data_IF_927333301472
#
_entry.id   IF_927333301472
#
_cell.length_a   1.000
_cell.length_b   1.000
_cell.length_c   1.000
_cell.angle_alpha   90.00
_cell.angle_beta   90.00
_cell.angle_gamma   90.00
#
_symmetry.space_group_name_H-M   'P 1'
#
loop_
_entity.id
_entity.type
_entity.pdbx_description
1 polymer ?
2 non-polymer ?
3 non-polymer ?
4 non-polymer ?
5 water ?
#
# COMPACT_ATOMS: atom_id res chain seq x y z
N UNK A 4 -7.07 8.89 25.23
CA UNK A 4 -5.68 9.17 24.74
C UNK A 4 -5.66 10.34 23.75
N UNK A 5 -4.62 11.16 23.85
CA UNK A 5 -4.40 12.23 22.87
C UNK A 5 -3.08 11.93 22.16
N UNK A 6 -3.17 11.72 20.85
CA UNK A 6 -1.97 11.45 20.06
C UNK A 6 -1.15 12.72 19.89
N UNK A 7 0.18 12.62 20.10
CA UNK A 7 1.06 13.77 19.90
C UNK A 7 1.39 13.92 18.42
N UNK A 8 0.54 14.65 17.70
CA UNK A 8 0.63 14.74 16.23
C UNK A 8 1.94 15.33 15.75
N UNK A 9 2.53 16.18 16.57
CA UNK A 9 3.82 16.79 16.30
C UNK A 9 5.00 15.81 16.44
N UNK A 10 4.73 14.63 16.99
CA UNK A 10 5.80 13.65 17.23
C UNK A 10 5.69 12.40 16.37
N UNK A 11 4.66 12.34 15.53
CA UNK A 11 4.40 11.16 14.73
C UNK A 11 4.77 11.47 13.29
N UNK A 12 5.61 10.63 12.67
CA UNK A 12 5.96 10.83 11.27
C UNK A 12 4.70 10.84 10.40
N UNK A 13 4.54 11.91 9.61
CA UNK A 13 3.25 12.20 8.99
C UNK A 13 2.73 11.20 7.98
N UNK A 14 3.62 10.51 7.27
CA UNK A 14 3.17 9.58 6.25
C UNK A 14 2.39 8.40 6.86
N UNK A 15 2.68 8.10 8.12
CA UNK A 15 2.06 6.99 8.82
C UNK A 15 0.57 7.24 9.04
N UNK A 16 0.25 8.41 9.58
CA UNK A 16 -1.11 8.68 10.04
C UNK A 16 -1.94 9.43 9.02
N UNK A 17 -1.32 10.36 8.32
CA UNK A 17 -2.04 11.26 7.42
C UNK A 17 -1.79 10.91 5.95
N UNK A 18 -0.54 10.63 5.63
CA UNK A 18 -0.14 10.34 4.25
C UNK A 18 0.35 11.61 3.59
N UNK A 19 1.49 11.52 2.92
CA UNK A 19 2.05 12.69 2.23
C UNK A 19 1.14 13.21 1.12
N UNK A 20 0.52 12.30 0.38
CA UNK A 20 -0.42 12.65 -0.70
C UNK A 20 0.18 13.66 -1.68
N UNK A 21 1.46 13.48 -2.00
CA UNK A 21 2.13 14.36 -2.93
C UNK A 21 2.20 13.77 -4.34
N UNK A 22 2.32 14.64 -5.34
CA UNK A 22 2.37 14.21 -6.74
C UNK A 22 3.62 13.42 -7.09
N UNK A 23 4.72 13.70 -6.40
CA UNK A 23 5.99 13.00 -6.63
C UNK A 23 6.47 12.44 -5.30
N UNK A 24 7.14 11.29 -5.36
CA UNK A 24 7.74 10.72 -4.17
C UNK A 24 8.98 9.94 -4.53
N UNK A 25 10.01 10.06 -3.71
CA UNK A 25 11.26 9.34 -3.90
C UNK A 25 11.60 8.56 -2.65
N UNK A 26 12.04 7.32 -2.85
CA UNK A 26 12.48 6.46 -1.77
C UNK A 26 13.99 6.28 -1.93
N UNK A 27 14.77 6.79 -0.97
CA UNK A 27 16.22 6.68 -1.03
C UNK A 27 16.64 5.62 -0.04
N UNK A 28 17.04 4.46 -0.57
CA UNK A 28 17.45 3.32 0.25
C UNK A 28 18.94 3.42 0.49
N UNK A 29 19.36 3.28 1.74
CA UNK A 29 20.75 3.55 2.08
C UNK A 29 21.33 2.52 3.03
N UNK A 30 22.66 2.45 3.05
CA UNK A 30 23.40 1.73 4.06
C UNK A 30 24.19 2.75 4.88
N UNK A 31 24.37 2.47 6.17
CA UNK A 31 25.16 3.32 7.07
C UNK A 31 26.62 2.88 6.98
N UNK A 32 27.52 3.82 6.67
CA UNK A 32 28.96 3.55 6.64
C UNK A 32 29.66 3.88 7.97
N UNK A 33 29.15 4.89 8.65
CA UNK A 33 29.80 5.46 9.84
C UNK A 33 28.66 5.83 10.79
N UNK A 34 28.44 5.00 11.81
CA UNK A 34 27.30 5.19 12.71
C UNK A 34 27.38 6.52 13.47
N UNK A 35 28.56 6.83 13.99
CA UNK A 35 28.75 8.06 14.76
C UNK A 35 28.45 9.32 13.93
N UNK A 36 29.02 9.39 12.73
CA UNK A 36 28.77 10.50 11.81
C UNK A 36 27.31 10.58 11.37
N UNK A 37 26.70 9.42 11.11
CA UNK A 37 25.29 9.38 10.75
C UNK A 37 24.43 9.97 11.87
N UNK A 38 24.70 9.54 13.10
CA UNK A 38 23.96 10.02 14.27
C UNK A 38 24.12 11.52 14.47
N UNK A 39 25.33 12.03 14.27
CA UNK A 39 25.62 13.46 14.37
C UNK A 39 24.79 14.24 13.34
N UNK A 40 24.78 13.76 12.10
CA UNK A 40 23.97 14.39 11.05
C UNK A 40 22.48 14.30 11.36
N UNK A 41 22.03 13.17 11.89
CA UNK A 41 20.62 12.98 12.20
C UNK A 41 20.10 14.03 13.18
N UNK A 42 20.93 14.42 14.16
CA UNK A 42 20.50 15.37 15.17
C UNK A 42 20.20 16.77 14.61
N UNK A 43 20.86 17.15 13.52
CA UNK A 43 20.52 18.41 12.87
C UNK A 43 19.47 18.22 11.78
N UNK A 44 19.49 17.05 11.12
CA UNK A 44 18.58 16.80 10.03
C UNK A 44 17.13 16.68 10.48
N UNK A 45 16.90 15.92 11.55
CA UNK A 45 15.54 15.60 11.97
C UNK A 45 14.69 16.83 12.30
N UNK A 46 15.16 17.72 13.20
CA UNK A 46 14.31 18.87 13.53
C UNK A 46 13.99 19.77 12.33
N UNK A 47 14.88 19.80 11.35
CA UNK A 47 14.73 20.68 10.20
C UNK A 47 13.88 20.09 9.09
N UNK A 48 13.90 18.76 8.93
CA UNK A 48 13.33 18.14 7.74
C UNK A 48 12.25 17.06 7.93
N UNK A 49 12.23 16.39 9.07
CA UNK A 49 11.29 15.27 9.25
C UNK A 49 9.89 15.80 9.55
N UNK A 50 8.93 15.42 8.69
CA UNK A 50 7.61 16.01 8.68
C UNK A 50 6.62 15.24 9.55
N UNK A 51 6.04 15.93 10.54
CA UNK A 51 5.07 15.34 11.44
C UNK A 51 3.64 15.28 10.86
N UNK A 52 2.79 14.48 11.47
CA UNK A 52 1.37 14.48 11.17
C UNK A 52 0.74 15.86 11.35
N UNK A 53 1.20 16.61 12.35
CA UNK A 53 0.71 17.96 12.61
C UNK A 53 0.98 18.89 11.44
N UNK A 54 2.17 18.80 10.83
CA UNK A 54 2.47 19.61 9.64
C UNK A 54 1.59 19.22 8.45
N UNK A 55 1.36 17.92 8.27
CA UNK A 55 0.53 17.44 7.17
C UNK A 55 -0.94 17.88 7.26
N UNK A 56 -1.45 18.08 8.47
CA UNK A 56 -2.84 18.55 8.64
C UNK A 56 -2.96 20.06 8.69
N UNK A 57 -1.83 20.75 8.67
CA UNK A 57 -1.81 22.22 8.64
C UNK A 57 -2.22 22.75 7.27
N UNK A 58 -2.58 24.03 7.22
CA UNK A 58 -2.83 24.72 5.96
C UNK A 58 -1.57 24.66 5.08
N UNK A 59 -1.75 24.50 3.74
CA UNK A 59 -0.60 24.42 2.81
C UNK A 59 0.40 25.57 2.95
N UNK A 60 -0.07 26.74 3.35
CA UNK A 60 0.81 27.90 3.56
C UNK A 60 1.80 27.71 4.71
N UNK A 61 1.51 26.74 5.58
CA UNK A 61 2.35 26.47 6.75
C UNK A 61 3.27 25.25 6.53
N UNK A 62 3.25 24.72 5.31
CA UNK A 62 3.97 23.49 4.99
C UNK A 62 5.23 23.76 4.19
N UNK A 63 6.29 22.95 4.41
CA UNK A 63 7.50 23.03 3.59
C UNK A 63 7.22 22.56 2.15
N UNK A 64 8.18 22.81 1.25
CA UNK A 64 8.01 22.49 -0.16
C UNK A 64 8.16 20.99 -0.45
N UNK A 65 8.71 20.26 0.51
CA UNK A 65 8.76 18.79 0.45
C UNK A 65 8.70 18.23 1.86
N UNK A 66 8.17 17.02 1.96
CA UNK A 66 8.07 16.32 3.23
C UNK A 66 9.10 15.19 3.25
N UNK A 67 9.66 14.91 4.43
CA UNK A 67 10.59 13.80 4.55
C UNK A 67 10.24 12.94 5.76
N UNK A 68 10.19 11.63 5.54
CA UNK A 68 10.07 10.66 6.63
C UNK A 68 11.24 9.67 6.51
N UNK A 69 11.48 8.92 7.58
CA UNK A 69 12.68 8.07 7.65
C UNK A 69 12.40 6.79 8.43
N UNK A 70 12.70 5.66 7.80
CA UNK A 70 12.55 4.36 8.43
C UNK A 70 13.85 3.57 8.40
N UNK A 71 13.97 2.62 9.33
CA UNK A 71 15.15 1.76 9.44
C UNK A 71 14.78 0.29 9.32
N UNK A 72 15.64 -0.48 8.67
CA UNK A 72 15.48 -1.93 8.68
C UNK A 72 16.10 -2.48 9.95
N UNK A 73 15.95 -3.79 10.17
CA UNK A 73 16.61 -4.42 11.31
C UNK A 73 18.12 -4.25 11.25
N UNK A 74 18.71 -4.51 10.08
CA UNK A 74 20.16 -4.38 9.96
C UNK A 74 20.61 -2.93 10.13
N UNK A 75 19.76 -1.97 9.75
CA UNK A 75 20.05 -0.55 9.99
C UNK A 75 20.13 -0.25 11.46
N UNK A 76 19.15 -0.75 12.22
CA UNK A 76 19.17 -0.55 13.67
C UNK A 76 20.38 -1.22 14.31
N UNK A 77 20.69 -2.44 13.87
CA UNK A 77 21.87 -3.13 14.38
C UNK A 77 23.17 -2.37 14.06
N UNK A 78 23.26 -1.82 12.84
CA UNK A 78 24.41 -1.01 12.43
C UNK A 78 24.60 0.24 13.30
N UNK A 79 23.50 0.74 13.85
CA UNK A 79 23.53 1.91 14.72
C UNK A 79 23.56 1.56 16.20
N UNK A 80 23.75 0.28 16.53
CA UNK A 80 23.80 -0.16 17.92
C UNK A 80 22.47 -0.06 18.65
N UNK A 81 21.37 -0.05 17.90
CA UNK A 81 20.02 -0.04 18.49
C UNK A 81 19.51 -1.48 18.53
N UNK A 82 19.71 -2.12 19.68
CA UNK A 82 19.69 -3.57 19.80
C UNK A 82 18.44 -4.15 20.46
N UNK A 83 17.56 -3.29 20.99
CA UNK A 83 16.36 -3.81 21.67
C UNK A 83 15.40 -4.42 20.65
N UNK A 84 14.86 -5.58 21.01
CA UNK A 84 13.83 -6.29 20.22
C UNK A 84 12.55 -5.44 20.15
N UNK A 85 12.11 -5.15 18.92
CA UNK A 85 10.90 -4.34 18.71
C UNK A 85 9.61 -5.14 18.83
N UNK A 86 9.73 -6.46 18.93
CA UNK A 86 8.58 -7.33 19.18
C UNK A 86 7.80 -7.81 17.97
N UNK A 87 8.27 -7.47 16.78
CA UNK A 87 7.63 -7.96 15.56
C UNK A 87 8.30 -9.24 15.04
N UNK A 88 7.49 -10.22 14.65
CA UNK A 88 8.00 -11.51 14.20
C UNK A 88 8.75 -11.49 12.86
N UNK A 89 8.35 -10.59 11.95
CA UNK A 89 8.95 -10.56 10.60
C UNK A 89 10.06 -9.53 10.42
N UNK A 90 9.98 -8.41 11.14
CA UNK A 90 10.94 -7.33 10.95
C UNK A 90 12.41 -7.77 11.07
N UNK A 91 12.75 -8.62 12.07
CA UNK A 91 14.17 -8.91 12.24
C UNK A 91 14.85 -9.57 11.06
N UNK A 92 14.17 -10.50 10.40
CA UNK A 92 14.81 -11.22 9.29
C UNK A 92 14.76 -10.50 7.95
N UNK A 93 13.94 -9.45 7.86
CA UNK A 93 13.78 -8.69 6.62
C UNK A 93 12.84 -9.35 5.62
N UNK A 94 12.45 -8.62 4.59
CA UNK A 94 11.44 -9.12 3.68
C UNK A 94 11.94 -10.15 2.67
N UNK A 95 13.18 -10.06 2.24
CA UNK A 95 13.69 -11.08 1.30
C UNK A 95 13.55 -12.49 1.88
N UNK A 96 13.87 -12.61 3.17
CA UNK A 96 13.75 -13.88 3.87
C UNK A 96 12.30 -14.36 3.99
N UNK A 97 11.36 -13.43 3.86
CA UNK A 97 9.92 -13.69 3.97
C UNK A 97 9.24 -13.81 2.60
N UNK A 98 9.96 -13.52 1.53
CA UNK A 98 9.33 -13.38 0.20
C UNK A 98 8.65 -14.66 -0.28
N UNK A 99 9.30 -15.80 -0.07
CA UNK A 99 8.70 -17.08 -0.44
C UNK A 99 7.37 -17.30 0.26
N UNK A 100 7.30 -16.96 1.55
CA UNK A 100 6.05 -17.04 2.33
C UNK A 100 4.92 -16.20 1.74
N UNK A 101 5.28 -15.06 1.18
CA UNK A 101 4.32 -14.15 0.53
C UNK A 101 3.84 -14.71 -0.81
N UNK A 102 4.58 -15.69 -1.34
CA UNK A 102 4.28 -16.27 -2.66
C UNK A 102 5.10 -15.73 -3.81
N UNK A 103 6.13 -14.93 -3.51
CA UNK A 103 6.93 -14.26 -4.54
C UNK A 103 7.75 -15.26 -5.36
N UNK A 104 7.85 -14.97 -6.65
CA UNK A 104 8.86 -15.58 -7.51
C UNK A 104 10.16 -14.84 -7.20
N UNK A 105 11.05 -15.51 -6.48
CA UNK A 105 12.31 -14.90 -6.04
C UNK A 105 13.24 -14.50 -7.19
N UNK A 106 13.06 -15.16 -8.34
CA UNK A 106 13.89 -14.89 -9.50
C UNK A 106 13.65 -13.49 -10.08
N UNK A 107 12.53 -12.86 -9.69
CA UNK A 107 12.17 -11.53 -10.16
C UNK A 107 12.65 -10.40 -9.24
N UNK A 108 13.11 -10.77 -8.05
CA UNK A 108 13.69 -9.79 -7.13
C UNK A 108 15.01 -9.27 -7.67
N UNK A 109 15.28 -8.00 -7.41
CA UNK A 109 16.50 -7.38 -7.90
C UNK A 109 17.26 -6.66 -6.78
N UNK A 110 18.57 -6.54 -6.97
CA UNK A 110 19.41 -5.77 -6.08
C UNK A 110 18.91 -4.33 -5.97
N UNK A 111 19.05 -3.72 -4.78
CA UNK A 111 19.72 -4.21 -3.59
C UNK A 111 18.78 -4.87 -2.58
N UNK A 112 17.61 -5.32 -3.02
CA UNK A 112 16.64 -5.91 -2.09
C UNK A 112 16.91 -7.38 -1.76
N UNK A 113 17.81 -8.00 -2.52
CA UNK A 113 18.10 -9.44 -2.41
C UNK A 113 19.09 -9.75 -1.28
N UNK A 114 18.68 -9.39 -0.07
CA UNK A 114 19.49 -9.59 1.12
C UNK A 114 19.03 -8.56 2.13
N UNK A 115 19.91 -8.24 3.07
CA UNK A 115 19.61 -7.23 4.09
C UNK A 115 20.67 -6.14 4.14
N UNK A 116 21.22 -5.78 2.98
CA UNK A 116 22.19 -4.69 2.90
C UNK A 116 21.53 -3.33 3.16
N UNK A 117 20.24 -3.19 2.81
CA UNK A 117 19.53 -1.93 3.06
C UNK A 117 19.36 -1.71 4.56
N UNK A 118 19.77 -0.51 5.01
CA UNK A 118 19.68 -0.12 6.43
C UNK A 118 18.50 0.78 6.72
N UNK A 119 18.01 1.46 5.70
CA UNK A 119 16.91 2.39 5.91
C UNK A 119 16.45 3.03 4.63
N UNK A 120 15.42 3.87 4.76
CA UNK A 120 14.84 4.57 3.64
C UNK A 120 14.42 5.98 4.05
N UNK A 121 14.84 6.96 3.27
CA UNK A 121 14.25 8.30 3.36
C UNK A 121 13.14 8.34 2.33
N UNK A 122 11.95 8.74 2.74
CA UNK A 122 10.87 9.02 1.80
C UNK A 122 10.66 10.52 1.71
N UNK A 123 10.73 11.03 0.48
CA UNK A 123 10.62 12.44 0.19
C UNK A 123 9.40 12.62 -0.69
N UNK A 124 8.48 13.48 -0.26
CA UNK A 124 7.28 13.77 -1.04
C UNK A 124 7.21 15.23 -1.42
N UNK A 125 6.88 15.51 -2.67
CA UNK A 125 6.75 16.90 -3.12
C UNK A 125 5.87 16.94 -4.34
N UNK A 126 5.28 18.10 -4.64
CA UNK A 126 4.39 18.15 -5.79
C UNK A 126 5.12 18.44 -7.11
N UNK A 127 6.44 18.59 -7.03
CA UNK A 127 7.26 19.00 -8.15
C UNK A 127 8.65 18.33 -8.14
N UNK A 128 9.15 17.94 -9.31
CA UNK A 128 10.48 17.31 -9.42
C UNK A 128 11.61 18.15 -8.84
N UNK A 129 11.57 19.46 -9.11
CA UNK A 129 12.62 20.38 -8.65
C UNK A 129 12.83 20.28 -7.15
N UNK A 130 11.74 20.38 -6.40
CA UNK A 130 11.81 20.39 -4.95
C UNK A 130 12.17 19.01 -4.43
N UNK A 131 11.61 17.98 -5.07
CA UNK A 131 11.97 16.61 -4.75
C UNK A 131 13.48 16.44 -4.84
N UNK A 132 14.06 16.87 -5.97
CA UNK A 132 15.49 16.75 -6.23
C UNK A 132 16.33 17.55 -5.22
N UNK A 133 15.87 18.76 -4.90
CA UNK A 133 16.59 19.62 -3.95
C UNK A 133 16.65 19.02 -2.54
N UNK A 134 15.53 18.44 -2.10
CA UNK A 134 15.50 17.80 -0.79
C UNK A 134 16.29 16.49 -0.79
N UNK A 135 16.32 15.83 -1.95
CA UNK A 135 17.17 14.64 -2.10
C UNK A 135 18.66 15.02 -2.00
N UNK A 136 19.06 16.08 -2.70
CA UNK A 136 20.43 16.58 -2.63
C UNK A 136 20.80 17.03 -1.22
N UNK A 137 19.82 17.58 -0.50
CA UNK A 137 20.03 18.02 0.87
C UNK A 137 20.37 16.83 1.79
N UNK A 138 19.76 15.68 1.54
CA UNK A 138 20.13 14.45 2.27
C UNK A 138 21.58 14.06 1.96
N UNK A 139 21.92 14.02 0.67
CA UNK A 139 23.28 13.68 0.23
C UNK A 139 24.32 14.59 0.87
N UNK A 140 24.03 15.88 0.88
CA UNK A 140 24.93 16.89 1.43
C UNK A 140 25.05 16.83 2.95
N UNK A 141 23.93 16.61 3.63
CA UNK A 141 23.90 16.56 5.09
C UNK A 141 24.61 15.33 5.64
N UNK A 142 24.34 14.17 5.03
CA UNK A 142 24.87 12.91 5.55
C UNK A 142 26.22 12.53 4.97
N UNK A 143 26.53 13.04 3.78
CA UNK A 143 27.81 12.79 3.12
C UNK A 143 28.19 11.33 3.08
N UNK A 144 29.44 11.05 3.44
CA UNK A 144 30.00 9.72 3.34
C UNK A 144 29.52 8.79 4.47
N UNK A 145 28.76 9.33 5.42
CA UNK A 145 28.21 8.51 6.52
C UNK A 145 27.21 7.47 6.03
N UNK A 146 26.66 7.68 4.83
CA UNK A 146 25.77 6.72 4.18
C UNK A 146 26.19 6.48 2.73
N UNK A 147 25.75 5.36 2.18
CA UNK A 147 25.81 5.10 0.75
C UNK A 147 24.39 4.85 0.27
N UNK A 148 23.96 5.56 -0.77
CA UNK A 148 22.68 5.28 -1.40
C UNK A 148 22.85 4.01 -2.21
N UNK A 149 22.04 2.99 -1.91
CA UNK A 149 22.12 1.74 -2.63
C UNK A 149 21.05 1.63 -3.72
N UNK A 150 20.01 2.46 -3.62
CA UNK A 150 18.95 2.55 -4.63
C UNK A 150 18.10 3.78 -4.37
N UNK A 151 17.55 4.36 -5.44
CA UNK A 151 16.51 5.38 -5.32
C UNK A 151 15.39 4.98 -6.28
N UNK A 152 14.18 4.86 -5.75
CA UNK A 152 13.00 4.61 -6.57
C UNK A 152 12.11 5.84 -6.50
N UNK A 153 11.74 6.35 -7.68
CA UNK A 153 10.96 7.57 -7.78
C UNK A 153 9.61 7.28 -8.43
N UNK A 154 8.56 7.88 -7.88
CA UNK A 154 7.22 7.71 -8.42
C UNK A 154 6.56 9.04 -8.73
N UNK A 155 5.46 8.97 -9.46
CA UNK A 155 4.67 10.15 -9.79
C UNK A 155 3.23 9.78 -10.01
N UNK A 156 2.35 10.65 -9.53
CA UNK A 156 0.95 10.58 -9.87
C UNK A 156 0.79 10.58 -11.39
N UNK A 157 -0.23 9.87 -11.87
CA UNK A 157 -0.52 9.83 -13.29
C UNK A 157 -1.12 11.18 -13.74
N UNK A 158 -0.98 11.50 -15.04
CA UNK A 158 -1.37 12.84 -15.50
C UNK A 158 -2.87 13.13 -15.63
N UNK A 159 -3.24 14.40 -15.53
CA UNK A 159 -4.60 14.83 -15.84
C UNK A 159 -5.65 14.17 -14.99
N UNK A 160 -6.71 13.67 -15.62
CA UNK A 160 -7.83 13.07 -14.89
C UNK A 160 -7.50 11.67 -14.35
N UNK A 161 -6.29 11.20 -14.64
CA UNK A 161 -5.79 9.94 -14.08
C UNK A 161 -5.01 10.16 -12.79
N UNK A 162 -4.90 11.42 -12.35
CA UNK A 162 -4.26 11.71 -11.07
C UNK A 162 -5.00 10.99 -9.95
N UNK A 163 -4.24 10.23 -9.16
CA UNK A 163 -4.81 9.42 -8.09
C UNK A 163 -5.15 8.00 -8.51
N UNK A 164 -5.10 7.73 -9.81
CA UNK A 164 -5.28 6.36 -10.32
C UNK A 164 -3.95 5.66 -10.44
N UNK A 165 -3.96 4.35 -10.23
CA UNK A 165 -2.78 3.54 -10.47
C UNK A 165 -2.75 3.13 -11.96
N UNK A 166 -1.70 2.44 -12.39
CA UNK A 166 -1.46 2.19 -13.83
C UNK A 166 -2.47 1.32 -14.58
N UNK A 167 -3.18 0.44 -13.89
CA UNK A 167 -4.28 -0.28 -14.53
C UNK A 167 -5.48 0.63 -14.83
N UNK A 168 -5.48 1.82 -14.23
CA UNK A 168 -6.52 2.82 -14.44
C UNK A 168 -7.47 3.07 -13.29
N UNK A 169 -7.24 2.42 -12.14
CA UNK A 169 -8.21 2.45 -11.03
C UNK A 169 -7.86 3.49 -9.97
N UNK A 170 -8.86 4.28 -9.57
CA UNK A 170 -8.68 5.23 -8.48
C UNK A 170 -8.25 4.47 -7.22
N UNK A 171 -7.17 4.94 -6.62
CA UNK A 171 -6.61 4.34 -5.42
C UNK A 171 -6.69 5.37 -4.29
N UNK A 172 -6.49 4.92 -3.06
CA UNK A 172 -6.48 5.82 -1.91
C UNK A 172 -7.85 6.29 -1.45
N UNK A 173 -8.86 5.45 -1.64
CA UNK A 173 -10.22 5.74 -1.18
C UNK A 173 -10.44 5.28 0.26
N UNK A 174 -10.11 4.01 0.53
CA UNK A 174 -10.46 3.41 1.81
C UNK A 174 -9.26 3.24 2.73
N UNK A 175 -9.31 3.95 3.87
CA UNK A 175 -8.24 3.89 4.88
C UNK A 175 -8.92 3.76 6.22
N UNK A 176 -8.29 3.08 7.18
CA UNK A 176 -8.85 3.12 8.53
C UNK A 176 -8.69 4.52 9.15
N UNK A 177 -9.54 4.82 10.13
CA UNK A 177 -9.41 6.03 10.91
C UNK A 177 -9.09 5.60 12.34
N UNK A 178 -8.07 6.21 12.93
CA UNK A 178 -7.72 5.86 14.31
C UNK A 178 -8.29 6.88 15.28
N UNK A 179 -8.68 6.38 16.45
CA UNK A 179 -9.09 7.27 17.54
C UNK A 179 -7.84 7.88 18.16
N UNK A 180 -8.04 8.94 18.94
CA UNK A 180 -6.92 9.63 19.60
C UNK A 180 -6.61 10.99 19.02
N UNK A 181 -7.30 11.36 17.94
CA UNK A 181 -7.17 12.69 17.37
C UNK A 181 -8.46 13.11 16.67
N UNK A 182 -8.54 14.39 16.33
CA UNK A 182 -9.72 15.01 15.73
C UNK A 182 -9.65 14.93 14.21
N UNK A 183 -10.52 14.09 13.62
CA UNK A 183 -10.49 13.90 12.17
C UNK A 183 -11.87 13.61 11.58
N UNK A 184 -12.00 13.82 10.27
CA UNK A 184 -13.24 13.49 9.57
C UNK A 184 -13.30 11.99 9.32
N UNK A 185 -14.44 11.40 9.66
CA UNK A 185 -14.72 9.98 9.39
C UNK A 185 -15.85 9.87 8.37
N UNK A 186 -15.57 9.18 7.26
CA UNK A 186 -16.55 8.98 6.20
C UNK A 186 -17.45 7.78 6.43
N UNK A 187 -18.68 7.80 5.87
CA UNK A 187 -19.56 6.65 6.02
C UNK A 187 -18.91 5.37 5.48
N UNK A 188 -18.91 4.32 6.29
CA UNK A 188 -18.32 3.03 5.91
C UNK A 188 -16.85 2.89 6.29
N UNK A 189 -16.24 3.98 6.73
CA UNK A 189 -14.83 3.98 7.13
C UNK A 189 -14.67 3.23 8.46
N UNK A 190 -13.68 2.36 8.56
CA UNK A 190 -13.38 1.68 9.81
C UNK A 190 -12.78 2.65 10.81
N UNK A 191 -13.22 2.55 12.06
CA UNK A 191 -12.65 3.33 13.15
C UNK A 191 -12.00 2.35 14.11
N UNK A 192 -10.69 2.51 14.30
CA UNK A 192 -9.90 1.53 15.06
C UNK A 192 -9.08 2.24 16.13
N UNK A 193 -8.69 1.49 17.20
CA UNK A 193 -7.78 2.09 18.17
C UNK A 193 -6.43 2.41 17.53
N UNK A 194 -5.73 3.45 18.02
CA UNK A 194 -4.52 3.90 17.34
C UNK A 194 -3.42 2.87 17.27
N UNK A 195 -3.41 1.91 18.21
CA UNK A 195 -2.37 0.88 18.26
C UNK A 195 -2.46 -0.18 17.17
N UNK A 196 -3.49 -0.11 16.33
CA UNK A 196 -3.52 -0.95 15.12
C UNK A 196 -2.43 -0.45 14.16
N UNK A 197 -2.12 0.84 14.24
CA UNK A 197 -1.17 1.49 13.35
C UNK A 197 0.11 1.88 14.08
N UNK A 198 -0.03 2.41 15.31
CA UNK A 198 1.09 2.98 16.04
C UNK A 198 1.55 2.04 17.14
N UNK A 199 2.83 1.67 17.09
CA UNK A 199 3.37 0.80 18.12
C UNK A 199 3.28 1.43 19.51
N UNK A 200 2.91 0.61 20.48
CA UNK A 200 2.83 1.01 21.88
C UNK A 200 1.54 1.72 22.27
N UNK A 201 0.65 1.95 21.32
CA UNK A 201 -0.66 2.55 21.60
C UNK A 201 -1.74 1.50 21.85
N UNK A 202 -2.90 1.93 22.39
CA UNK A 202 -4.00 1.01 22.67
C UNK A 202 -4.42 0.25 21.42
N UNK A 203 -4.53 -1.07 21.54
CA UNK A 203 -4.81 -1.92 20.40
C UNK A 203 -3.61 -2.69 19.89
N UNK A 204 -2.42 -2.20 20.20
CA UNK A 204 -1.17 -2.92 19.88
C UNK A 204 -0.92 -3.96 20.96
N UNK A 205 -0.78 -5.22 20.55
CA UNK A 205 -0.51 -6.29 21.51
C UNK A 205 0.94 -6.77 21.49
N UNK A 206 1.76 -6.16 20.64
CA UNK A 206 3.18 -6.51 20.56
C UNK A 206 3.96 -5.96 21.74
N UNK A 207 5.06 -6.63 22.06
CA UNK A 207 5.91 -6.24 23.18
C UNK A 207 6.93 -5.23 22.71
N UNK A 208 6.73 -3.95 23.05
CA UNK A 208 7.54 -2.87 22.49
C UNK A 208 8.44 -2.22 23.52
N UNK A 209 9.70 -1.90 23.13
CA UNK A 209 10.48 -1.03 24.00
C UNK A 209 9.76 0.30 24.16
N UNK A 210 9.95 0.95 25.30
CA UNK A 210 9.30 2.23 25.55
C UNK A 210 9.62 3.26 24.46
N UNK A 211 10.84 3.21 23.92
CA UNK A 211 11.23 4.19 22.90
C UNK A 211 10.54 4.00 21.55
N UNK A 212 9.86 2.87 21.37
CA UNK A 212 9.17 2.57 20.12
C UNK A 212 7.77 3.17 20.07
N UNK A 213 7.35 3.82 21.15
CA UNK A 213 6.02 4.45 21.19
C UNK A 213 5.85 5.38 19.99
N UNK A 214 4.70 5.24 19.32
CA UNK A 214 4.30 6.13 18.21
C UNK A 214 5.11 5.97 16.93
N UNK A 215 5.78 4.82 16.80
CA UNK A 215 6.35 4.40 15.54
C UNK A 215 5.36 3.55 14.78
N UNK A 216 5.80 3.02 13.64
CA UNK A 216 4.99 2.09 12.87
C UNK A 216 5.89 1.27 11.98
N UNK A 217 5.42 0.10 11.58
CA UNK A 217 6.15 -0.68 10.60
C UNK A 217 5.62 -0.47 9.20
N UNK A 218 6.54 -0.18 8.29
CA UNK A 218 6.24 -0.09 6.86
C UNK A 218 6.53 -1.41 6.17
N UNK A 219 5.57 -1.91 5.41
CA UNK A 219 5.85 -2.94 4.42
C UNK A 219 5.98 -2.22 3.09
N UNK A 220 7.20 -2.20 2.55
CA UNK A 220 7.45 -1.59 1.26
C UNK A 220 7.49 -2.69 0.21
N UNK A 221 6.81 -2.47 -0.90
CA UNK A 221 6.86 -3.41 -2.03
C UNK A 221 7.05 -2.66 -3.34
N UNK A 222 8.03 -3.08 -4.13
CA UNK A 222 8.21 -2.53 -5.46
C UNK A 222 7.52 -3.48 -6.45
N UNK A 223 6.39 -3.04 -6.98
CA UNK A 223 5.64 -3.83 -7.95
C UNK A 223 5.78 -3.29 -9.36
N UNK A 224 6.13 -4.17 -10.29
CA UNK A 224 6.05 -3.86 -11.72
C UNK A 224 4.68 -4.32 -12.22
N UNK A 225 3.99 -3.47 -12.99
CA UNK A 225 2.67 -3.81 -13.51
C UNK A 225 2.70 -4.04 -15.00
N UNK A 226 1.91 -5.04 -15.42
CA UNK A 226 1.80 -5.45 -16.82
C UNK A 226 0.47 -4.98 -17.37
N UNK A 227 0.44 -3.72 -17.83
CA UNK A 227 -0.80 -3.03 -18.16
C UNK A 227 -1.41 -3.47 -19.51
N UNK A 228 -0.60 -3.54 -20.60
CA UNK A 228 -1.17 -4.07 -21.84
C UNK A 228 -1.70 -5.48 -21.67
N UNK A 229 -0.99 -6.29 -20.88
CA UNK A 229 -1.40 -7.67 -20.60
C UNK A 229 -2.73 -7.75 -19.85
N UNK A 230 -2.88 -6.94 -18.80
CA UNK A 230 -4.13 -6.84 -18.07
C UNK A 230 -5.27 -6.44 -19.01
N UNK A 231 -5.04 -5.41 -19.81
CA UNK A 231 -6.05 -4.91 -20.74
C UNK A 231 -6.46 -6.00 -21.73
N UNK A 232 -5.47 -6.67 -22.32
CA UNK A 232 -5.73 -7.77 -23.26
C UNK A 232 -6.53 -8.90 -22.62
N UNK A 233 -6.20 -9.24 -21.37
CA UNK A 233 -6.91 -10.28 -20.66
C UNK A 233 -8.39 -9.90 -20.46
N UNK A 234 -8.66 -8.66 -20.09
CA UNK A 234 -10.05 -8.26 -19.86
C UNK A 234 -10.85 -8.28 -21.16
N UNK A 235 -10.20 -7.97 -22.28
CA UNK A 235 -10.89 -7.99 -23.56
C UNK A 235 -11.15 -9.42 -24.00
N UNK A 236 -10.16 -10.29 -23.82
CA UNK A 236 -10.28 -11.70 -24.20
C UNK A 236 -11.31 -12.44 -23.36
N UNK A 237 -11.57 -11.94 -22.16
CA UNK A 237 -12.48 -12.64 -21.25
C UNK A 237 -13.67 -11.77 -20.86
N UNK A 238 -13.96 -10.78 -21.70
CA UNK A 238 -15.03 -9.83 -21.45
C UNK A 238 -16.31 -10.53 -21.06
N UNK A 239 -16.95 -10.03 -20.00
CA UNK A 239 -18.20 -10.61 -19.51
C UNK A 239 -19.31 -10.31 -20.51
N UNK A 240 -20.04 -11.35 -20.97
CA UNK A 240 -21.02 -11.13 -22.04
C UNK A 240 -22.24 -10.31 -21.63
N UNK A 241 -22.65 -10.43 -20.37
CA UNK A 241 -23.90 -9.80 -19.91
C UNK A 241 -23.87 -9.70 -18.40
N UNK A 242 -24.62 -8.76 -17.88
CA UNK A 242 -24.92 -8.76 -16.45
C UNK A 242 -26.41 -8.57 -16.24
N UNK A 243 -26.83 -8.35 -15.01
CA UNK A 243 -28.25 -8.26 -14.69
C UNK A 243 -29.00 -7.22 -15.53
N UNK A 244 -28.31 -6.15 -15.88
CA UNK A 244 -28.92 -5.01 -16.56
C UNK A 244 -29.14 -5.31 -18.03
N UNK A 245 -28.35 -6.25 -18.57
CA UNK A 245 -28.46 -6.65 -19.97
C UNK A 245 -27.15 -7.06 -20.60
N UNK A 246 -27.16 -7.21 -21.91
CA UNK A 246 -25.97 -7.56 -22.67
C UNK A 246 -24.97 -6.44 -22.68
N UNK A 247 -23.70 -6.83 -22.73
CA UNK A 247 -22.61 -5.88 -22.75
C UNK A 247 -21.88 -5.94 -24.08
N UNK A 248 -21.47 -4.78 -24.60
CA UNK A 248 -20.54 -4.78 -25.72
C UNK A 248 -19.23 -5.38 -25.20
N UNK A 249 -18.34 -5.80 -26.09
CA UNK A 249 -17.05 -6.32 -25.61
C UNK A 249 -16.33 -5.30 -24.72
N UNK A 250 -16.30 -4.03 -25.15
CA UNK A 250 -15.59 -3.02 -24.39
C UNK A 250 -16.22 -2.90 -23.00
N UNK A 251 -17.55 -2.88 -22.94
CA UNK A 251 -18.28 -2.81 -21.67
C UNK A 251 -17.98 -4.03 -20.80
N UNK A 252 -17.94 -5.21 -21.41
CA UNK A 252 -17.67 -6.46 -20.69
C UNK A 252 -16.25 -6.54 -20.16
N UNK A 253 -15.31 -5.93 -20.88
CA UNK A 253 -13.92 -5.84 -20.45
C UNK A 253 -13.77 -4.88 -19.29
N UNK A 254 -14.38 -3.71 -19.39
CA UNK A 254 -14.39 -2.77 -18.27
C UNK A 254 -15.03 -3.40 -17.05
N UNK A 255 -16.14 -4.10 -17.25
CA UNK A 255 -16.84 -4.74 -16.15
C UNK A 255 -15.98 -5.83 -15.51
N UNK A 256 -15.30 -6.63 -16.32
CA UNK A 256 -14.44 -7.67 -15.77
C UNK A 256 -13.33 -7.06 -14.88
N UNK A 257 -12.73 -5.96 -15.33
CA UNK A 257 -11.73 -5.27 -14.50
C UNK A 257 -12.31 -4.82 -13.17
N UNK A 258 -13.53 -4.27 -13.20
CA UNK A 258 -14.21 -3.85 -11.98
C UNK A 258 -14.53 -5.04 -11.07
N UNK A 259 -14.85 -6.18 -11.66
CA UNK A 259 -15.14 -7.38 -10.89
C UNK A 259 -13.90 -7.91 -10.19
N UNK A 260 -12.75 -7.78 -10.84
CA UNK A 260 -11.48 -8.23 -10.28
C UNK A 260 -11.03 -7.34 -9.10
N UNK A 261 -11.28 -6.03 -9.22
CA UNK A 261 -10.90 -5.09 -8.15
C UNK A 261 -11.91 -4.94 -7.03
N UNK A 262 -13.19 -5.01 -7.38
CA UNK A 262 -14.27 -4.67 -6.47
C UNK A 262 -14.68 -3.21 -6.56
N UNK A 263 -14.02 -2.46 -7.43
CA UNK A 263 -14.38 -1.07 -7.74
C UNK A 263 -14.21 -0.85 -9.22
N UNK A 264 -15.04 0.01 -9.77
CA UNK A 264 -14.84 0.55 -11.11
C UNK A 264 -13.62 1.49 -11.08
N UNK A 265 -13.09 1.81 -12.26
CA UNK A 265 -11.94 2.72 -12.34
C UNK A 265 -12.19 4.08 -11.70
N UNK A 266 -13.45 4.55 -11.74
CA UNK A 266 -13.87 5.81 -11.12
C UNK A 266 -13.81 5.79 -9.60
N UNK A 267 -13.68 4.61 -9.01
CA UNK A 267 -13.74 4.48 -7.57
C UNK A 267 -15.09 3.98 -7.06
N UNK A 268 -16.10 3.92 -7.93
CA UNK A 268 -17.42 3.43 -7.51
C UNK A 268 -17.29 1.98 -7.09
N UNK A 269 -17.68 1.66 -5.84
CA UNK A 269 -17.57 0.24 -5.43
C UNK A 269 -18.67 -0.60 -6.07
N UNK A 270 -18.33 -1.78 -6.55
CA UNK A 270 -19.33 -2.60 -7.25
C UNK A 270 -20.45 -3.08 -6.31
N UNK A 271 -20.21 -3.12 -5.01
CA UNK A 271 -21.25 -3.55 -4.09
C UNK A 271 -22.40 -2.52 -4.14
N UNK A 272 -22.06 -1.26 -4.36
CA UNK A 272 -23.08 -0.23 -4.53
C UNK A 272 -23.54 -0.03 -5.97
N UNK A 273 -22.61 -0.22 -6.92
CA UNK A 273 -22.88 -0.03 -8.35
C UNK A 273 -22.54 -1.33 -9.09
N UNK A 274 -23.42 -2.35 -8.97
CA UNK A 274 -23.02 -3.69 -9.41
C UNK A 274 -23.07 -3.97 -10.91
N UNK A 275 -23.72 -3.10 -11.69
CA UNK A 275 -23.92 -3.39 -13.13
C UNK A 275 -23.33 -2.35 -14.09
N UNK A 276 -23.14 -1.12 -13.62
CA UNK A 276 -22.59 -0.05 -14.43
C UNK A 276 -21.86 0.93 -13.55
N UNK A 277 -20.85 1.56 -14.12
CA UNK A 277 -20.09 2.56 -13.39
C UNK A 277 -21.02 3.70 -12.97
N UNK A 278 -20.67 4.31 -11.84
CA UNK A 278 -21.32 5.53 -11.35
C UNK A 278 -20.17 6.47 -10.98
N UNK A 279 -19.65 7.23 -11.97
CA UNK A 279 -18.47 8.04 -11.69
C UNK A 279 -18.68 9.09 -10.60
N UNK A 280 -19.88 9.65 -10.53
CA UNK A 280 -20.21 10.62 -9.48
C UNK A 280 -20.11 9.98 -8.11
N UNK A 281 -20.59 8.74 -7.98
CA UNK A 281 -20.46 7.99 -6.73
C UNK A 281 -18.99 7.78 -6.41
N UNK A 282 -18.22 7.35 -7.40
CA UNK A 282 -16.79 7.11 -7.21
C UNK A 282 -16.03 8.30 -6.67
N UNK A 283 -16.44 9.49 -7.08
CA UNK A 283 -15.74 10.72 -6.71
C UNK A 283 -16.26 11.33 -5.39
N UNK A 284 -17.28 10.73 -4.80
CA UNK A 284 -17.91 11.25 -3.59
C UNK A 284 -17.50 10.46 -2.34
N UNK A 285 -16.60 11.02 -1.50
CA UNK A 285 -16.17 10.25 -0.32
C UNK A 285 -17.25 10.03 0.73
N UNK A 286 -18.37 10.75 0.61
CA UNK A 286 -19.49 10.53 1.52
C UNK A 286 -20.26 9.26 1.18
N UNK A 287 -20.01 8.71 0.00
CA UNK A 287 -20.75 7.55 -0.47
C UNK A 287 -19.88 6.37 -0.95
N UNK A 288 -18.69 6.66 -1.46
CA UNK A 288 -17.89 5.64 -2.14
C UNK A 288 -17.30 4.58 -1.23
N UNK A 289 -17.44 4.74 0.08
CA UNK A 289 -16.99 3.70 1.00
C UNK A 289 -18.11 3.13 1.87
N UNK A 290 -19.34 3.52 1.59
CA UNK A 290 -20.47 3.16 2.44
C UNK A 290 -21.11 1.82 2.07
N UNK A 291 -20.34 0.76 2.27
CA UNK A 291 -20.79 -0.60 1.99
C UNK A 291 -20.02 -1.55 2.90
N UNK A 292 -20.54 -2.76 3.06
CA UNK A 292 -19.85 -3.74 3.92
C UNK A 292 -20.01 -5.19 3.48
N UNK A 293 -20.54 -5.39 2.27
CA UNK A 293 -20.84 -6.73 1.72
C UNK A 293 -21.99 -7.47 2.38
N UNK A 294 -22.66 -6.84 3.35
CA UNK A 294 -23.80 -7.49 4.03
C UNK A 294 -24.96 -7.83 3.09
N UNK A 295 -25.00 -7.19 1.92
CA UNK A 295 -26.01 -7.48 0.90
C UNK A 295 -25.60 -8.60 -0.07
N UNK A 296 -24.43 -9.18 0.16
CA UNK A 296 -23.85 -10.15 -0.78
C UNK A 296 -22.93 -11.17 -0.11
N UNK A 297 -23.28 -11.53 1.12
CA UNK A 297 -22.48 -12.48 1.90
C UNK A 297 -22.50 -13.89 1.31
N UNK A 298 -23.63 -14.28 0.70
CA UNK A 298 -23.78 -15.66 0.23
C UNK A 298 -24.14 -15.77 -1.26
N UNK A 299 -23.76 -14.75 -2.04
CA UNK A 299 -23.88 -14.80 -3.50
C UNK A 299 -22.87 -13.84 -4.09
N UNK A 300 -22.60 -13.98 -5.38
CA UNK A 300 -21.59 -13.12 -6.02
C UNK A 300 -22.14 -12.20 -7.08
N UNK A 301 -23.47 -12.08 -7.19
CA UNK A 301 -23.98 -11.12 -8.18
C UNK A 301 -23.47 -9.70 -7.94
N UNK A 302 -23.55 -9.21 -6.70
CA UNK A 302 -23.13 -7.83 -6.47
C UNK A 302 -21.61 -7.65 -6.44
N UNK A 303 -20.88 -8.67 -5.96
CA UNK A 303 -19.42 -8.59 -5.88
C UNK A 303 -18.85 -10.00 -5.74
N UNK A 304 -17.79 -10.34 -6.51
CA UNK A 304 -17.17 -11.66 -6.30
C UNK A 304 -16.61 -11.77 -4.87
N UNK A 305 -16.52 -12.99 -4.37
CA UNK A 305 -15.92 -13.21 -3.07
C UNK A 305 -14.42 -12.85 -3.07
N UNK A 306 -13.77 -13.00 -4.23
CA UNK A 306 -12.32 -12.85 -4.31
C UNK A 306 -11.78 -11.57 -4.93
N UNK A 307 -12.64 -10.56 -5.10
CA UNK A 307 -12.22 -9.24 -5.60
C UNK A 307 -11.16 -8.62 -4.67
N UNK A 308 -10.23 -7.86 -5.25
CA UNK A 308 -9.12 -7.27 -4.50
C UNK A 308 -9.54 -6.61 -3.19
N UNK A 309 -10.45 -5.66 -3.25
CA UNK A 309 -10.77 -4.89 -2.03
C UNK A 309 -11.48 -5.74 -0.98
N UNK A 310 -12.23 -6.73 -1.44
CA UNK A 310 -12.96 -7.64 -0.55
C UNK A 310 -12.00 -8.60 0.15
N UNK A 311 -10.99 -9.08 -0.56
CA UNK A 311 -9.95 -9.92 0.01
C UNK A 311 -9.09 -9.20 1.02
N UNK A 312 -8.72 -7.95 0.73
CA UNK A 312 -7.80 -7.21 1.61
C UNK A 312 -8.51 -6.49 2.76
N UNK A 313 -9.81 -6.22 2.59
CA UNK A 313 -10.65 -5.72 3.68
C UNK A 313 -12.03 -6.39 3.60
N UNK A 314 -12.19 -7.52 4.32
CA UNK A 314 -13.40 -8.33 4.15
C UNK A 314 -14.69 -7.76 4.74
N UNK A 315 -14.59 -6.71 5.54
CA UNK A 315 -15.78 -6.06 6.12
C UNK A 315 -16.71 -7.12 6.73
N UNK A 316 -17.98 -7.17 6.33
CA UNK A 316 -18.92 -8.09 6.99
C UNK A 316 -18.66 -9.56 6.72
N UNK A 317 -17.78 -9.89 5.77
CA UNK A 317 -17.38 -11.29 5.60
C UNK A 317 -16.75 -11.85 6.90
N UNK A 318 -16.24 -10.98 7.76
CA UNK A 318 -15.69 -11.41 9.07
C UNK A 318 -16.74 -11.51 10.18
N UNK A 319 -17.99 -11.18 9.86
CA UNK A 319 -19.10 -11.31 10.82
C UNK A 319 -19.41 -10.04 11.60
N UNK A 320 -18.55 -9.04 11.44
CA UNK A 320 -18.74 -7.76 12.09
C UNK A 320 -17.46 -6.95 12.02
N UNK A 321 -17.46 -5.74 12.59
CA UNK A 321 -16.23 -4.95 12.65
C UNK A 321 -15.12 -5.71 13.40
N UNK A 322 -13.92 -5.67 12.83
CA UNK A 322 -12.74 -6.27 13.43
C UNK A 322 -11.61 -5.24 13.30
N UNK A 323 -10.96 -4.91 14.41
CA UNK A 323 -9.91 -3.87 14.41
C UNK A 323 -8.61 -4.33 13.79
N UNK A 324 -8.34 -5.62 13.95
CA UNK A 324 -6.98 -6.17 13.97
C UNK A 324 -6.20 -6.06 12.67
N UNK A 325 -6.91 -6.14 11.54
CA UNK A 325 -6.24 -6.36 10.26
C UNK A 325 -6.29 -5.18 9.33
N UNK A 326 -6.60 -4.01 9.88
CA UNK A 326 -6.59 -2.77 9.10
C UNK A 326 -5.18 -2.21 9.03
N UNK A 327 -4.89 -1.51 7.94
CA UNK A 327 -3.59 -0.86 7.77
C UNK A 327 -3.73 0.39 6.92
N UNK A 328 -2.79 1.34 7.10
CA UNK A 328 -2.73 2.56 6.28
C UNK A 328 -1.91 2.32 5.03
N UNK A 329 -2.33 2.92 3.92
CA UNK A 329 -1.57 2.81 2.67
C UNK A 329 -1.16 4.19 2.17
N UNK A 330 0.07 4.30 1.68
CA UNK A 330 0.57 5.55 1.11
C UNK A 330 1.45 5.26 -0.10
N UNK A 331 0.85 4.65 -1.12
CA UNK A 331 1.60 4.21 -2.29
C UNK A 331 1.59 5.25 -3.38
N UNK A 332 2.51 5.11 -4.32
CA UNK A 332 2.54 6.01 -5.48
C UNK A 332 2.88 5.21 -6.75
N UNK A 333 2.20 5.50 -7.87
CA UNK A 333 2.60 4.87 -9.13
C UNK A 333 3.98 5.33 -9.57
N UNK A 334 4.59 4.54 -10.44
CA UNK A 334 5.82 4.99 -11.10
C UNK A 334 5.80 4.59 -12.55
N UNK A 335 6.57 5.31 -13.35
CA UNK A 335 6.76 4.96 -14.75
C UNK A 335 5.87 5.75 -15.68
N UNK A 336 6.18 5.66 -16.99
CA UNK A 336 5.47 6.42 -17.99
C UNK A 336 4.11 5.81 -18.28
N UNK A 337 3.24 6.63 -18.88
CA UNK A 337 1.96 6.16 -19.38
C UNK A 337 2.15 5.05 -20.40
N UNK A 338 1.13 4.21 -20.52
CA UNK A 338 1.13 3.12 -21.47
C UNK A 338 0.66 3.68 -22.81
N UNK A 339 1.54 3.59 -23.81
CA UNK A 339 1.27 4.11 -25.15
C UNK A 339 0.19 3.32 -25.90
N UNK A 340 -0.31 3.93 -26.98
CA UNK A 340 -1.27 3.28 -27.88
C UNK A 340 -0.68 2.02 -28.52
N UNK A 341 0.60 2.08 -28.90
CA UNK A 341 1.32 0.95 -29.50
C UNK A 341 1.45 -0.22 -28.53
N UNK A 342 1.75 0.10 -27.27
CA UNK A 342 1.86 -0.92 -26.21
C UNK A 342 0.54 -1.62 -25.96
N UNK A 343 -0.54 -0.85 -25.82
CA UNK A 343 -1.87 -1.41 -25.60
C UNK A 343 -2.31 -2.27 -26.78
N UNK A 344 -2.02 -1.82 -28.00
CA UNK A 344 -2.36 -2.54 -29.22
C UNK A 344 -1.64 -3.89 -29.32
N UNK A 345 -0.37 -3.91 -28.92
CA UNK A 345 0.45 -5.12 -28.98
C UNK A 345 0.08 -6.12 -27.88
N UNK A 346 -0.49 -5.61 -26.79
CA UNK A 346 -0.77 -6.42 -25.62
C UNK A 346 0.45 -6.80 -24.80
N UNK A 347 1.59 -6.16 -25.11
CA UNK A 347 2.88 -6.51 -24.50
C UNK A 347 3.54 -5.28 -23.85
N UNK A 348 3.92 -5.44 -22.59
CA UNK A 348 4.64 -4.40 -21.86
C UNK A 348 5.99 -4.14 -22.52
N UNK A 349 6.26 -2.86 -22.79
CA UNK A 349 7.52 -2.41 -23.36
C UNK A 349 8.28 -1.44 -22.45
N UNK A 350 7.61 -0.94 -21.42
CA UNK A 350 8.22 0.01 -20.48
C UNK A 350 7.98 -0.40 -19.04
N UNK A 351 8.93 -0.04 -18.17
CA UNK A 351 8.86 -0.32 -16.74
C UNK A 351 7.93 0.68 -16.05
N UNK A 352 6.83 0.18 -15.48
CA UNK A 352 5.87 1.00 -14.75
C UNK A 352 5.26 0.12 -13.66
N UNK A 353 4.68 0.75 -12.65
CA UNK A 353 4.06 -0.02 -11.58
C UNK A 353 3.71 0.83 -10.38
N UNK A 354 3.88 0.22 -9.21
CA UNK A 354 3.44 0.83 -7.94
C UNK A 354 4.53 0.68 -6.90
N UNK A 355 4.89 1.79 -6.27
CA UNK A 355 5.75 1.79 -5.09
C UNK A 355 4.78 1.77 -3.92
N UNK A 356 4.60 0.57 -3.38
CA UNK A 356 3.55 0.27 -2.42
C UNK A 356 4.08 0.41 -0.99
N UNK A 357 3.28 1.08 -0.16
CA UNK A 357 3.65 1.39 1.22
C UNK A 357 2.44 1.11 2.09
N UNK A 358 2.60 0.20 3.06
CA UNK A 358 1.52 -0.11 3.99
C UNK A 358 2.04 -0.08 5.42
N UNK A 359 1.34 0.63 6.28
CA UNK A 359 1.75 0.81 7.69
C UNK A 359 0.81 0.10 8.64
N UNK A 360 1.41 -0.52 9.66
CA UNK A 360 0.67 -1.24 10.69
C UNK A 360 1.61 -1.44 11.88
N UNK A 361 1.05 -1.64 13.07
CA UNK A 361 1.87 -1.91 14.25
C UNK A 361 2.41 -3.34 14.22
N UNK A 362 1.65 -4.25 13.62
CA UNK A 362 2.04 -5.66 13.58
C UNK A 362 2.04 -6.10 12.12
N UNK A 363 3.23 -6.27 11.54
CA UNK A 363 3.34 -6.62 10.12
C UNK A 363 2.47 -7.85 9.78
N UNK A 364 2.50 -8.84 10.67
CA UNK A 364 1.78 -10.08 10.43
C UNK A 364 0.26 -9.98 10.45
N UNK A 365 -0.26 -8.86 10.95
CA UNK A 365 -1.69 -8.63 11.01
C UNK A 365 -2.20 -7.68 9.92
N UNK A 366 -1.30 -6.93 9.30
CA UNK A 366 -1.70 -5.96 8.29
C UNK A 366 -1.40 -6.49 6.91
N UNK A 367 -0.40 -5.88 6.26
CA UNK A 367 0.09 -6.35 4.96
C UNK A 367 0.15 -7.88 4.84
N UNK A 368 0.81 -8.54 5.79
CA UNK A 368 1.14 -9.94 5.62
C UNK A 368 -0.10 -10.83 5.78
N UNK A 369 -1.02 -10.41 6.64
CA UNK A 369 -2.30 -11.12 6.81
C UNK A 369 -3.16 -10.99 5.55
N UNK A 370 -3.25 -9.75 5.07
CA UNK A 370 -3.99 -9.47 3.84
C UNK A 370 -3.44 -10.29 2.67
N UNK A 371 -2.11 -10.43 2.62
CA UNK A 371 -1.48 -11.16 1.52
C UNK A 371 -1.64 -12.68 1.65
N UNK A 372 -1.25 -13.24 2.78
CA UNK A 372 -1.14 -14.68 2.94
C UNK A 372 -2.47 -15.32 3.34
N UNK A 373 -3.05 -14.86 4.45
CA UNK A 373 -4.26 -15.46 4.97
C UNK A 373 -5.48 -15.20 4.13
N UNK A 374 -5.46 -14.08 3.41
CA UNK A 374 -6.62 -13.68 2.65
C UNK A 374 -6.41 -13.79 1.13
N UNK A 375 -5.57 -12.94 0.54
CA UNK A 375 -5.41 -12.93 -0.91
C UNK A 375 -4.94 -14.25 -1.50
N UNK A 376 -3.97 -14.90 -0.84
CA UNK A 376 -3.37 -16.15 -1.33
C UNK A 376 -4.21 -17.36 -1.00
N UNK A 377 -5.24 -17.17 -0.20
CA UNK A 377 -6.02 -18.27 0.37
C UNK A 377 -7.27 -18.50 -0.47
N UNK A 378 -7.29 -19.59 -1.24
CA UNK A 378 -8.42 -19.93 -2.12
C UNK A 378 -9.73 -20.08 -1.37
N UNK A 379 -9.65 -20.40 -0.08
CA UNK A 379 -10.85 -20.64 0.72
C UNK A 379 -11.20 -19.49 1.66
N UNK A 380 -10.68 -18.31 1.33
CA UNK A 380 -11.05 -17.09 2.02
C UNK A 380 -11.70 -16.10 1.04
N UNK A 381 -12.80 -15.44 1.42
CA UNK A 381 -13.50 -15.50 2.70
C UNK A 381 -14.10 -16.88 2.98
N UNK A 382 -14.26 -17.17 4.27
CA UNK A 382 -14.68 -18.50 4.73
C UNK A 382 -16.17 -18.71 4.58
N UNK A 383 -16.57 -19.98 4.52
CA UNK A 383 -17.99 -20.38 4.62
C UNK A 383 -18.86 -19.86 3.47
N UNK A 384 -18.27 -19.76 2.28
CA UNK A 384 -19.01 -19.30 1.10
C UNK A 384 -19.54 -20.47 0.27
N UNK A 385 -20.65 -20.24 -0.47
CA UNK A 385 -21.23 -21.34 -1.25
C UNK A 385 -20.43 -21.73 -2.49
N UNK A 386 -19.51 -20.86 -2.90
CA UNK A 386 -18.63 -21.11 -4.03
C UNK A 386 -17.23 -20.72 -3.58
N UNK A 387 -16.25 -21.57 -3.88
CA UNK A 387 -14.84 -21.31 -3.53
C UNK A 387 -14.42 -19.94 -4.08
N UNK A 388 -13.95 -19.03 -3.19
CA UNK A 388 -13.56 -17.72 -3.72
C UNK A 388 -12.38 -17.74 -4.70
N UNK A 389 -11.34 -18.53 -4.40
CA UNK A 389 -10.16 -18.59 -5.26
C UNK A 389 -9.12 -17.55 -4.90
N UNK A 390 -8.16 -17.37 -5.79
CA UNK A 390 -7.00 -16.51 -5.56
C UNK A 390 -7.31 -15.08 -6.01
N UNK A 391 -7.00 -14.10 -5.15
CA UNK A 391 -7.23 -12.70 -5.50
C UNK A 391 -6.52 -12.38 -6.82
N UNK A 392 -7.25 -11.93 -7.85
CA UNK A 392 -6.66 -11.82 -9.20
C UNK A 392 -5.57 -10.76 -9.38
N UNK A 393 -5.58 -9.72 -8.56
CA UNK A 393 -4.60 -8.65 -8.72
C UNK A 393 -3.26 -9.00 -8.06
N UNK A 394 -3.27 -9.32 -6.77
CA UNK A 394 -2.00 -9.60 -6.08
C UNK A 394 -1.90 -10.96 -5.38
N UNK A 395 -2.90 -11.82 -5.54
CA UNK A 395 -2.83 -13.18 -4.99
C UNK A 395 -1.71 -13.95 -5.69
N UNK A 396 -0.92 -14.72 -4.95
CA UNK A 396 0.27 -15.33 -5.57
C UNK A 396 0.30 -16.84 -5.75
N UNK A 397 -0.70 -17.49 -5.20
CA UNK A 397 -0.84 -18.93 -5.29
C UNK A 397 -1.10 -19.35 -6.74
N UNK A 398 -0.43 -20.42 -7.17
CA UNK A 398 -0.70 -20.99 -8.49
C UNK A 398 -1.35 -22.38 -8.35
N UNK A 399 -2.32 -22.70 -9.23
CA UNK A 399 -2.84 -21.86 -10.31
C UNK A 399 -3.59 -20.65 -9.74
N UNK A 400 -3.52 -19.53 -10.46
CA UNK A 400 -4.19 -18.30 -10.04
C UNK A 400 -5.64 -18.32 -10.48
N UNK A 401 -6.41 -19.21 -9.86
CA UNK A 401 -7.79 -19.42 -10.27
C UNK A 401 -8.74 -18.70 -9.32
N UNK A 402 -9.65 -17.92 -9.90
CA UNK A 402 -10.63 -17.17 -9.13
C UNK A 402 -12.01 -17.46 -9.70
N UNK A 403 -12.98 -17.66 -8.80
CA UNK A 403 -14.34 -17.90 -9.23
C UNK A 403 -15.20 -16.66 -9.19
N UNK A 404 -16.40 -16.79 -9.74
CA UNK A 404 -17.43 -15.80 -9.50
C UNK A 404 -17.31 -14.47 -10.23
N UNK A 405 -16.32 -14.31 -11.12
CA UNK A 405 -16.17 -13.02 -11.82
C UNK A 405 -17.35 -12.68 -12.73
N UNK A 406 -17.97 -13.72 -13.31
CA UNK A 406 -19.17 -13.54 -14.14
C UNK A 406 -20.40 -13.68 -13.24
N UNK A 407 -21.12 -12.56 -13.00
CA UNK A 407 -22.23 -12.63 -12.06
C UNK A 407 -23.37 -13.54 -12.52
N UNK A 408 -23.43 -13.83 -13.82
CA UNK A 408 -24.48 -14.69 -14.38
C UNK A 408 -24.07 -16.14 -14.54
N UNK A 409 -22.80 -16.42 -14.29
CA UNK A 409 -22.25 -17.79 -14.33
C UNK A 409 -21.19 -17.91 -13.26
N UNK A 410 -21.64 -17.88 -12.01
CA UNK A 410 -20.72 -17.72 -10.87
C UNK A 410 -19.82 -18.91 -10.61
N UNK A 411 -20.22 -20.08 -11.11
CA UNK A 411 -19.37 -21.27 -11.00
C UNK A 411 -18.23 -21.30 -12.02
N UNK A 412 -18.25 -20.41 -13.01
CA UNK A 412 -17.15 -20.33 -13.97
C UNK A 412 -15.89 -19.81 -13.27
N UNK A 413 -14.77 -20.48 -13.51
CA UNK A 413 -13.50 -20.05 -12.94
C UNK A 413 -12.63 -19.37 -13.99
N UNK A 414 -11.85 -18.40 -13.53
CA UNK A 414 -10.96 -17.64 -14.38
C UNK A 414 -9.56 -17.90 -13.90
N UNK A 415 -8.68 -18.33 -14.81
CA UNK A 415 -7.28 -18.49 -14.47
C UNK A 415 -6.55 -17.25 -15.00
N UNK A 416 -6.03 -16.47 -14.07
CA UNK A 416 -5.61 -15.11 -14.37
C UNK A 416 -4.07 -15.04 -14.39
N UNK A 417 -3.49 -14.60 -15.52
CA UNK A 417 -2.04 -14.39 -15.51
C UNK A 417 -1.67 -13.37 -14.45
N UNK A 418 -0.46 -13.48 -13.90
CA UNK A 418 -0.01 -12.51 -12.91
C UNK A 418 0.39 -11.22 -13.61
N UNK A 419 -0.30 -10.14 -13.28
CA UNK A 419 -0.03 -8.83 -13.88
C UNK A 419 0.76 -7.91 -12.96
N UNK A 420 1.05 -8.37 -11.75
CA UNK A 420 1.77 -7.58 -10.76
C UNK A 420 2.98 -8.40 -10.31
N UNK A 421 4.16 -7.88 -10.59
CA UNK A 421 5.40 -8.61 -10.34
C UNK A 421 6.21 -7.96 -9.21
N UNK A 422 6.37 -8.65 -8.07
CA UNK A 422 7.24 -8.07 -7.03
C UNK A 422 8.70 -8.08 -7.44
N UNK A 423 9.32 -6.91 -7.38
CA UNK A 423 10.72 -6.70 -7.80
C UNK A 423 11.63 -6.53 -6.59
N UNK A 424 11.03 -6.53 -5.40
CA UNK A 424 11.78 -6.30 -4.18
C UNK A 424 10.90 -5.63 -3.15
N UNK A 425 11.41 -5.52 -1.94
CA UNK A 425 10.68 -4.87 -0.86
C UNK A 425 11.45 -5.04 0.42
N UNK A 426 11.00 -4.35 1.46
CA UNK A 426 11.63 -4.44 2.77
C UNK A 426 10.64 -4.07 3.85
N UNK A 427 10.92 -4.55 5.06
CA UNK A 427 10.20 -4.17 6.26
C UNK A 427 11.03 -3.14 7.04
N UNK A 428 10.42 -1.98 7.28
CA UNK A 428 11.08 -0.89 8.01
C UNK A 428 10.31 -0.53 9.27
N UNK A 429 11.02 0.04 10.24
CA UNK A 429 10.38 0.66 11.39
C UNK A 429 10.63 2.15 11.32
N UNK A 430 9.54 2.92 11.39
CA UNK A 430 9.62 4.38 11.45
C UNK A 430 9.41 4.82 12.88
N UNK A 431 10.47 5.31 13.54
CA UNK A 431 10.29 5.71 14.94
C UNK A 431 9.52 7.02 15.04
N UNK A 432 9.14 7.38 16.25
CA UNK A 432 8.64 8.72 16.52
C UNK A 432 9.74 9.73 16.27
N UNK A 433 9.36 10.99 16.11
CA UNK A 433 10.34 12.03 15.81
C UNK A 433 11.33 12.23 16.98
N UNK A 434 10.82 12.28 18.20
CA UNK A 434 11.68 12.34 19.39
C UNK A 434 12.61 11.12 19.47
N UNK A 435 12.08 9.94 19.14
CA UNK A 435 12.90 8.73 19.18
C UNK A 435 14.06 8.80 18.18
N UNK A 436 13.83 9.41 17.02
CA UNK A 436 14.93 9.60 16.05
C UNK A 436 16.15 10.26 16.67
N UNK A 437 15.93 11.29 17.48
CA UNK A 437 17.07 12.04 18.04
C UNK A 437 17.48 11.60 19.45
N UNK A 438 16.51 11.15 20.26
CA UNK A 438 16.78 10.79 21.65
C UNK A 438 17.22 9.33 21.81
N UNK A 439 16.86 8.49 20.85
CA UNK A 439 17.21 7.07 20.89
C UNK A 439 18.15 6.68 19.73
N UNK A 440 17.67 6.85 18.49
CA UNK A 440 18.46 6.43 17.34
C UNK A 440 19.78 7.19 17.26
N UNK A 441 19.74 8.49 17.48
CA UNK A 441 20.94 9.33 17.35
C UNK A 441 21.70 9.54 18.65
N UNK A 442 21.23 8.92 19.74
CA UNK A 442 21.81 9.10 21.08
C UNK A 442 23.33 8.90 21.08
X LIG B 1 -7.44 -1.05 -2.27
X LIG B 1 -4.89 -1.41 -6.36
X LIG B 1 -1.61 -4.12 -4.06
X LIG B 1 -4.21 -3.88 0.00
X LIG B 1 -7.07 -0.93 -3.57
X LIG B 1 -7.77 -0.21 -4.61
X LIG B 1 -7.05 -0.31 -5.72
X LIG B 1 -5.87 -1.10 -5.45
X LIG B 1 -7.37 0.27 -7.11
X LIG B 1 -9.12 0.52 -4.45
X LIG B 1 -8.93 1.88 -3.78
X LIG B 1 -9.33 1.85 -2.33
X LIG B 1 -10.27 1.10 -1.98
X LIG B 1 -8.72 2.59 -1.54
X LIG B 1 -3.76 -2.16 -6.11
X LIG B 1 -2.68 -2.43 -7.03
X LIG B 1 -1.76 -3.16 -6.39
X LIG B 1 -2.24 -3.38 -5.03
X LIG B 1 -2.62 -1.93 -8.49
X LIG B 1 -0.43 -3.71 -6.91
X LIG B 1 0.25 -3.10 -7.89
X LIG B 1 -2.06 -4.35 -2.79
X LIG B 1 -1.45 -5.21 -1.79
X LIG B 1 -2.18 -5.16 -0.67
X LIG B 1 -3.26 -4.24 -0.92
X LIG B 1 -0.14 -6.00 -2.06
X LIG B 1 -1.94 -5.86 0.68
X LIG B 1 -1.43 -7.11 0.73
X LIG B 1 -5.25 -3.04 -0.22
X LIG B 1 -6.16 -2.60 0.81
X LIG B 1 -7.16 -1.73 0.10
X LIG B 1 -6.78 -1.73 -1.29
X LIG B 1 -6.13 -2.91 2.31
X LIG B 1 -8.34 -1.01 0.76
X LIG B 1 -9.44 -2.05 0.90
X LIG B 1 -10.60 -1.53 1.71
X LIG B 1 -11.76 -1.78 1.28
X LIG B 1 -10.40 -0.88 2.77
X LIG B 1 -5.90 -1.44 -4.11
X LIG B 1 -3.46 -2.76 -4.91
X LIG B 1 -3.20 -3.79 -2.22
X LIG B 1 -5.63 -2.50 -1.45
X LIG B 1 -4.56 -2.66 -3.19
X LIG C 1 -28.27 -10.59 -25.74
X LIG C 1 -29.32 -10.28 -26.81
X LIG C 1 -29.79 -11.57 -27.49
X LIG C 1 -28.60 -12.42 -27.95
X LIG C 1 -27.62 -12.64 -26.80
X LIG C 1 -26.37 -13.38 -27.24
X LIG C 1 -30.72 -8.29 -26.46
X LIG C 1 -31.92 -7.74 -25.76
X LIG C 1 -30.45 -9.58 -26.22
X LIG C 1 -30.62 -11.24 -28.59
X LIG C 1 -29.07 -13.66 -28.42
X LIG C 1 -27.24 -11.38 -26.28
X LIG C 1 -25.60 -13.71 -26.09
X LIG C 1 -30.05 -7.57 -27.19
X LIG D 1 -3.39 -1.02 -2.62
X LIG D 1 -2.79 -0.04 -2.60
#
# INVERSE_FOLDING_TARGET
ANDTILPLNNIQGDILVGMKKQKERFVFFQVNDATSFKTALKTYVPERITSAAILISDPSQQPLAFVNLGFSNTGLQALGITDDLGDAQFPDGQFADAANLGDDLSQWVAPFTGTTIHGVFLIGSDQDDFLDQFTDDISSTFGSSITQVQALSGSARPGDQAGHEHFGFLDGISQPSVTGWETTVFPGQAVVPPGIILTGRDGDTGTRPSWALDGSFMAFRHFQQKVPEFNAYTLANAIPANSAGNLTQQEGAEFLGARMFGRWKSGAPIDLAPTADDPALGADPQRNNNFDYSDTLTDETRCPFGAHVRKTNPRQDLGGPVDTFHAMRSSIPYGPETSDAELASGVTAQDRGLLFVEYQSIIGNGFRFQQINWANNANFPFSKPITPGIEPIIGQTTPRTVGGLDPLNQNETFTVPLFVIPKGGEYFFLPSISALTATIAA
HEM CHA CHB CHC CHD C1A C2A C3A C4A CMA CAA CBA CGA O1A O2A C1B C2B C3B C4B CMB CAB CBB C1C C2C C3C C4C CMC CAC CBC C1D C2D C3D C4D CMD CAD CBD CGD O1D O2D NA NB NC ND FE
NAG C1 C2 C3 C4 C5 C6 C7 C8 N2 O3 O4 O5 O6 O7
CYN C N
#
